data_IF_938148740637
#
_entry.id   IF_938148740637
#
_cell.length_a   1.000
_cell.length_b   1.000
_cell.length_c   1.000
_cell.angle_alpha   90.00
_cell.angle_beta   90.00
_cell.angle_gamma   90.00
#
_symmetry.space_group_name_H-M   'P 1'
#
loop_
_entity.id
_entity.type
_entity.pdbx_description
1 polymer ?
#
# COMPACT_ATOMS: atom_id res chain seq x y z
N UNK A 1 24.47 31.72 -37.48
CA UNK A 1 23.78 32.89 -36.42
C UNK A 1 22.23 32.14 -36.21
N UNK A 2 21.89 31.74 -35.10
CA UNK A 2 20.81 31.77 -34.15
C UNK A 2 19.84 31.35 -34.73
N UNK A 3 18.63 30.00 -34.14
CA UNK A 3 18.88 29.59 -32.74
C UNK A 3 17.91 28.46 -32.90
N UNK A 4 18.56 27.13 -32.20
CA UNK A 4 17.68 26.23 -31.48
C UNK A 4 16.59 27.03 -30.78
N UNK A 5 15.31 26.09 -31.10
CA UNK A 5 14.00 26.11 -30.28
C UNK A 5 14.01 24.80 -29.42
N UNK A 6 14.60 25.06 -28.27
CA UNK A 6 14.17 23.72 -26.96
C UNK A 6 13.19 24.12 -26.36
N UNK A 7 11.94 23.55 -27.03
CA UNK A 7 10.58 23.53 -26.69
C UNK A 7 10.53 21.94 -25.82
N UNK A 8 10.75 22.78 -23.82
CA UNK A 8 9.97 22.04 -22.91
C UNK A 8 9.39 20.71 -22.97
N UNK A 9 10.22 19.87 -22.37
CA UNK A 9 9.51 18.53 -21.31
C UNK A 9 8.75 18.86 -20.36
N UNK A 10 7.76 18.64 -20.26
CA UNK A 10 6.89 19.23 -18.81
C UNK A 10 7.09 17.89 -17.88
N UNK A 11 8.05 17.97 -17.13
CA UNK A 11 8.24 16.89 -16.12
C UNK A 11 6.69 16.70 -15.46
N UNK A 12 5.86 16.01 -15.81
CA UNK A 12 4.81 14.95 -14.76
C UNK A 12 5.31 14.83 -13.54
N UNK A 13 4.92 15.63 -12.68
CA UNK A 13 5.29 15.20 -11.23
C UNK A 13 4.16 14.52 -10.72
N UNK A 14 4.58 13.40 -10.02
CA UNK A 14 3.99 12.22 -9.74
C UNK A 14 2.81 12.63 -8.84
N UNK A 15 1.33 12.12 -8.81
CA UNK A 15 0.21 12.53 -7.93
C UNK A 15 0.17 11.67 -6.68
N UNK A 16 1.21 11.05 -6.72
CA UNK A 16 1.18 9.39 -5.53
C UNK A 16 1.32 10.06 -3.97
N UNK A 17 2.27 10.88 -3.76
CA UNK A 17 2.85 11.61 -2.27
C UNK A 17 1.97 12.28 -1.76
N UNK A 18 0.46 12.61 -2.68
CA UNK A 18 -0.42 13.32 -1.52
C UNK A 18 -1.46 12.78 -1.09
N UNK A 19 -1.85 11.65 -1.69
CA UNK A 19 -2.83 10.85 -0.58
C UNK A 19 -2.05 10.22 0.67
N UNK A 20 -0.54 9.54 0.05
CA UNK A 20 -0.01 9.29 1.52
C UNK A 20 0.31 10.32 2.79
N UNK A 21 1.04 11.36 1.81
CA UNK A 21 0.93 12.82 2.88
C UNK A 21 -0.24 13.06 3.82
N UNK A 22 -1.25 12.40 2.85
CA UNK A 22 -3.13 12.85 4.00
C UNK A 22 -3.15 11.72 4.27
N UNK A 23 -2.62 10.45 4.56
CA UNK A 23 -3.08 9.52 5.58
C UNK A 23 -1.89 9.51 6.17
N UNK A 24 -0.92 9.83 6.03
CA UNK A 24 0.14 9.66 7.21
C UNK A 24 -0.23 11.33 8.23
N UNK A 25 -1.13 11.99 8.16
CA UNK A 25 -1.25 13.19 8.42
C UNK A 25 -1.99 12.54 10.00
N UNK A 26 -2.86 11.95 9.12
CA UNK A 26 -4.42 10.73 10.66
C UNK A 26 -2.99 9.89 11.27
N UNK A 27 -1.89 8.92 11.12
CA UNK A 27 -1.15 9.10 11.98
C UNK A 27 0.04 9.42 12.06
N UNK A 28 0.17 9.99 13.61
CA UNK A 28 1.38 10.20 13.90
C UNK A 28 2.59 9.31 14.12
N UNK A 29 3.42 9.63 13.24
CA UNK A 29 5.03 8.50 13.42
C UNK A 29 5.83 9.25 13.42
N UNK A 30 6.84 8.77 14.20
CA UNK A 30 8.36 9.49 14.52
C UNK A 30 8.74 9.10 13.43
N UNK A 31 9.86 10.15 12.90
CA UNK A 31 11.13 9.50 11.76
C UNK A 31 11.07 8.20 11.74
N UNK A 32 11.58 7.21 12.64
CA UNK A 32 11.89 5.93 13.06
C UNK A 32 10.99 5.28 12.48
N UNK A 33 9.34 5.44 12.64
CA UNK A 33 8.45 4.77 12.12
C UNK A 33 8.20 4.94 10.69
N UNK A 34 8.37 6.11 10.22
CA UNK A 34 8.53 6.39 8.50
C UNK A 34 9.54 5.56 8.08
N UNK A 35 10.87 5.75 8.56
CA UNK A 35 11.98 4.72 7.50
C UNK A 35 11.78 3.05 7.71
N UNK A 36 11.00 2.65 9.04
CA UNK A 36 10.73 1.36 9.08
C UNK A 36 9.10 1.07 8.20
N UNK A 37 8.50 1.39 8.55
CA UNK A 37 7.80 1.75 7.35
C UNK A 37 7.89 1.24 5.84
N UNK A 38 8.79 2.32 5.42
CA UNK A 38 9.15 2.62 3.73
C UNK A 38 9.85 1.43 3.53
N UNK A 39 11.09 0.95 4.22
CA UNK A 39 11.84 0.00 4.53
C UNK A 39 10.80 -1.17 4.46
N UNK A 40 9.75 -1.74 5.44
CA UNK A 40 9.25 -2.67 5.33
C UNK A 40 8.67 -3.36 4.25
N UNK A 41 8.08 -2.10 3.33
CA UNK A 41 7.21 -1.69 2.29
C UNK A 41 8.01 -1.48 0.73
N UNK A 42 9.25 -1.74 1.02
CA UNK A 42 10.50 -1.93 0.06
C UNK A 42 10.41 -0.80 -1.09
N UNK A 43 9.65 0.28 -0.24
CA UNK A 43 10.29 1.68 -0.74
C UNK A 43 11.26 2.71 -0.86
N UNK A 44 12.07 1.85 0.19
CA UNK A 44 13.68 1.84 1.10
C UNK A 44 14.37 0.45 0.44
N UNK A 45 15.36 1.36 -0.48
CA UNK A 45 16.47 0.37 -0.50
C UNK A 45 17.55 -0.13 0.35
N UNK A 46 18.21 -1.22 0.78
CA UNK A 46 18.72 -1.70 1.32
C UNK A 46 20.22 -1.09 2.03
N UNK A 47 20.63 -0.69 0.62
CA UNK A 47 21.65 0.94 0.77
C UNK A 47 21.50 2.06 1.52
N UNK A 48 20.42 2.48 0.99
CA UNK A 48 19.82 3.58 2.07
C UNK A 48 19.59 3.56 3.37
N UNK A 49 18.90 2.58 3.28
CA UNK A 49 18.59 2.12 4.91
C UNK A 49 19.97 1.92 5.79
N UNK A 50 21.10 1.30 5.56
CA UNK A 50 22.37 0.91 6.01
C UNK A 50 23.11 2.42 5.75
N UNK A 51 23.20 3.11 5.36
CA UNK A 51 23.13 4.69 5.24
C UNK A 51 22.85 5.41 6.36
N UNK A 52 21.37 5.17 6.47
CA UNK A 52 20.42 5.72 7.61
C UNK A 52 20.97 5.42 8.99
N UNK A 53 20.92 3.97 8.91
CA UNK A 53 21.50 2.97 10.70
C UNK A 53 22.90 3.42 11.02
N UNK A 54 23.84 4.11 10.20
CA UNK A 54 24.55 4.44 10.59
C UNK A 54 24.87 5.95 11.03
N UNK A 55 23.84 6.64 10.31
CA UNK A 55 24.02 8.46 10.70
C UNK A 55 23.01 8.60 11.36
N UNK A 56 21.96 7.48 12.24
CA UNK A 56 20.61 8.12 12.99
C UNK A 56 20.87 7.92 14.25
N UNK A 57 21.14 9.24 15.02
CA UNK A 57 21.08 9.45 16.35
C UNK A 57 19.98 8.83 17.13
N UNK A 58 18.95 8.69 16.30
CA UNK A 58 17.49 8.72 16.77
C UNK A 58 17.00 7.08 16.96
N UNK A 59 17.96 6.26 16.03
CA UNK A 59 17.25 5.25 16.20
C UNK A 59 17.76 4.06 17.75
N UNK A 60 19.14 4.54 18.03
CA UNK A 60 19.28 3.92 18.78
C UNK A 60 18.83 4.34 20.60
N UNK A 61 17.46 4.97 20.34
CA UNK A 61 17.05 5.41 21.32
C UNK A 61 15.47 4.65 20.93
N UNK A 62 15.11 5.02 19.74
CA UNK A 62 13.90 3.94 19.57
C UNK A 62 13.88 2.61 19.65
N UNK A 63 14.75 2.04 19.52
CA UNK A 63 15.54 0.77 19.41
C UNK A 63 16.38 0.10 20.61
N UNK A 64 16.35 -0.66 21.78
CA UNK A 64 16.82 -1.12 22.78
C UNK A 64 18.42 -1.71 21.54
N UNK A 65 19.09 -1.43 23.11
CA UNK A 65 20.66 -1.36 23.01
C UNK A 65 21.33 -2.64 22.51
N UNK A 66 20.68 -3.86 22.33
CA UNK A 66 20.96 -5.13 21.41
C UNK A 66 21.03 -5.00 20.52
N UNK A 67 19.66 -4.89 20.09
CA UNK A 67 19.19 -4.45 18.71
C UNK A 67 19.55 -3.50 17.51
N UNK A 68 20.08 -2.28 18.52
CA UNK A 68 20.42 -1.22 17.99
C UNK A 68 22.08 -1.70 17.64
N UNK A 69 23.35 -2.40 18.77
CA UNK A 69 23.98 -3.18 18.43
C UNK A 69 24.12 -4.53 17.29
N UNK A 70 22.93 -4.76 17.18
CA UNK A 70 22.80 -6.26 16.19
C UNK A 70 22.31 -5.30 14.64
N UNK A 71 21.89 -4.27 14.52
CA UNK A 71 22.07 -3.42 13.15
C UNK A 71 23.04 -3.04 12.67
N UNK A 72 24.23 -2.12 13.28
CA UNK A 72 25.22 -1.56 13.12
C UNK A 72 26.19 -2.66 12.91
N UNK A 73 26.17 -3.85 13.35
CA UNK A 73 27.34 -4.69 13.08
C UNK A 73 26.81 -5.72 11.88
N UNK A 74 25.50 -5.28 11.16
CA UNK A 74 25.24 -6.14 10.13
C UNK A 74 25.86 -6.53 9.11
N UNK A 75 26.54 -7.33 8.28
CA UNK A 75 26.43 -7.52 7.19
C UNK A 75 25.37 -7.05 6.31
N UNK A 76 25.21 -5.80 5.39
CA UNK A 76 24.74 -5.03 4.54
C UNK A 76 24.72 -5.74 3.30
N UNK A 77 26.21 -6.26 2.93
CA UNK A 77 26.26 -6.85 1.31
C UNK A 77 26.23 -8.21 1.49
N UNK A 78 25.44 -8.81 2.71
CA UNK A 78 24.92 -10.43 2.53
C UNK A 78 23.43 -10.15 1.78
N UNK A 79 23.23 -11.44 0.96
CA UNK A 79 21.93 -11.20 0.27
C UNK A 79 20.99 -11.91 1.85
N UNK A 80 20.92 -11.69 3.13
CA UNK A 80 20.33 -12.18 4.15
C UNK A 80 20.28 -11.02 4.46
N UNK A 81 21.00 -9.68 4.69
CA UNK A 81 20.59 -8.48 5.24
C UNK A 81 19.28 -7.70 5.41
N UNK A 82 18.25 -8.00 4.40
CA UNK A 82 17.25 -7.18 4.25
C UNK A 82 16.72 -8.54 5.31
N UNK A 83 16.26 -9.31 5.45
CA UNK A 83 15.23 -10.38 6.15
C UNK A 83 15.73 -10.19 7.69
N UNK A 84 17.08 -10.03 8.18
CA UNK A 84 17.78 -9.74 9.36
C UNK A 84 17.66 -8.51 9.83
N UNK A 85 17.68 -7.79 8.92
CA UNK A 85 17.32 -6.43 9.26
C UNK A 85 15.36 -6.14 9.52
N UNK A 86 14.80 -6.66 8.96
CA UNK A 86 13.43 -6.84 8.72
C UNK A 86 12.83 -7.82 10.31
N UNK A 87 13.45 -8.56 10.76
CA UNK A 87 13.12 -9.59 11.68
C UNK A 87 13.55 -8.43 13.18
N UNK A 88 14.25 -7.49 12.93
CA UNK A 88 14.99 -6.60 14.10
C UNK A 88 13.22 -5.40 14.23
N UNK A 89 13.48 -5.12 12.98
CA UNK A 89 12.52 -4.22 12.76
C UNK A 89 11.20 -3.92 13.47
N UNK A 90 10.42 -5.25 12.60
CA UNK A 90 8.96 -5.93 13.02
C UNK A 90 9.30 -5.92 14.83
N UNK A 91 10.26 -6.18 14.97
CA UNK A 91 10.14 -6.06 16.94
C UNK A 91 9.18 -4.28 17.72
N UNK A 92 9.23 -3.75 16.40
CA UNK A 92 8.93 -2.30 17.22
C UNK A 92 8.12 -1.48 16.16
N UNK A 93 8.17 -2.02 14.86
CA UNK A 93 7.23 -1.39 14.20
C UNK A 93 5.10 -2.16 14.74
N UNK A 94 4.81 -0.99 14.61
CA UNK A 94 3.37 -1.44 14.64
C UNK A 94 2.85 -1.98 13.39
N UNK A 95 2.87 -3.12 13.22
CA UNK A 95 2.22 -4.07 11.97
C UNK A 95 0.66 -3.57 11.75
N UNK A 96 0.05 -3.15 12.66
CA UNK A 96 -1.67 -2.58 13.06
C UNK A 96 -1.49 -1.95 12.21
N UNK A 97 -0.91 -0.42 12.61
CA UNK A 97 -0.85 0.89 11.99
C UNK A 97 -0.46 0.86 10.45
N UNK A 98 0.45 0.55 11.06
CA UNK A 98 1.42 -0.05 9.01
C UNK A 98 0.57 -0.85 8.08
N UNK A 99 0.12 -1.98 8.08
CA UNK A 99 -1.12 -2.46 7.20
C UNK A 99 -2.83 -1.47 6.85
N UNK A 100 -2.58 -0.62 8.23
CA UNK A 100 -3.83 0.63 7.90
C UNK A 100 -3.66 1.44 7.10
N UNK A 101 -2.27 1.83 7.21
CA UNK A 101 -1.81 2.96 6.37
C UNK A 101 -2.42 2.32 4.88
N UNK A 102 -1.65 1.12 4.74
CA UNK A 102 -1.19 0.53 3.43
C UNK A 102 -2.49 0.82 2.71
N UNK A 103 -3.34 -0.02 3.53
CA UNK A 103 -5.14 -0.05 2.92
C UNK A 103 -5.37 1.11 2.36
N UNK A 104 -5.52 2.03 3.37
CA UNK A 104 -5.76 3.59 3.36
C UNK A 104 -5.55 4.10 2.13
N UNK A 105 -3.48 4.22 1.78
CA UNK A 105 -3.25 4.31 1.04
C UNK A 105 -4.14 3.84 -0.75
N UNK A 106 -4.21 2.51 -0.76
CA UNK A 106 -4.84 2.02 -1.59
C UNK A 106 -6.03 2.18 -2.20
N UNK A 107 -6.84 2.79 -0.98
CA UNK A 107 -8.22 2.91 -1.03
C UNK A 107 -8.32 4.42 -1.76
N UNK A 108 -7.15 5.81 -1.40
CA UNK A 108 -7.31 6.63 -1.71
C UNK A 108 -6.60 6.56 -3.09
N UNK A 109 -5.54 6.19 -3.42
CA UNK A 109 -5.43 5.97 -4.84
C UNK A 109 -6.30 5.36 -5.96
N UNK A 110 -7.37 4.31 -5.35
CA UNK A 110 -8.68 4.21 -6.13
C UNK A 110 -9.25 5.33 -6.27
N UNK A 111 -9.49 6.18 -5.63
CA UNK A 111 -9.84 7.60 -5.65
C UNK A 111 -9.81 7.99 -7.03
N UNK A 112 -8.34 7.97 -7.35
CA UNK A 112 -8.09 8.90 -8.51
C UNK A 112 -8.44 8.73 -9.73
N UNK A 113 -8.82 7.73 -10.09
CA UNK A 113 -9.74 7.01 -11.54
C UNK A 113 -8.75 7.10 -12.80
N UNK A 114 -7.11 6.63 -11.60
CA UNK A 114 -5.86 6.46 -12.76
C UNK A 114 -5.75 5.13 -13.66
N UNK A 115 -4.56 4.76 -14.33
CA UNK A 115 -4.07 3.29 -15.19
C UNK A 115 -4.00 2.63 -14.16
N UNK A 116 -3.74 2.70 -12.57
CA UNK A 116 -3.49 1.58 -11.75
C UNK A 116 -5.31 1.04 -11.06
N UNK A 117 -6.00 1.99 -10.54
CA UNK A 117 -6.91 1.69 -10.32
C UNK A 117 -7.78 -0.08 -10.56
N UNK A 118 -7.10 -0.34 -12.00
CA UNK A 118 -7.83 -1.70 -12.31
C UNK A 118 -7.35 -3.01 -11.10
N UNK A 119 -5.84 -2.84 -11.57
CA UNK A 119 -4.86 -3.52 -10.40
C UNK A 119 -5.49 -3.43 -9.23
N UNK A 120 -5.39 -2.21 -8.50
CA UNK A 120 -5.86 -1.88 -7.08
C UNK A 120 -7.02 -2.44 -7.18
N UNK A 121 -8.33 -2.77 -7.42
CA UNK A 121 -9.33 -3.31 -7.09
C UNK A 121 -9.21 -4.63 -7.27
N UNK A 122 -8.25 -5.46 -8.33
CA UNK A 122 -8.05 -6.32 -8.42
C UNK A 122 -7.39 -6.95 -7.16
N UNK A 123 -6.67 -5.84 -6.36
CA UNK A 123 -5.81 -6.52 -5.15
C UNK A 123 -7.01 -6.25 -3.75
N UNK A 124 -8.08 -5.56 -3.88
CA UNK A 124 -8.72 -5.45 -3.20
C UNK A 124 -10.22 -6.91 -3.09
N UNK A 125 -9.97 -7.53 -4.06
CA UNK A 125 -10.38 -9.01 -4.54
C UNK A 125 -9.69 -10.22 -3.85
N UNK A 126 -8.59 -10.09 -4.31
CA UNK A 126 -7.72 -11.08 -3.32
C UNK A 126 -7.36 -11.05 -2.00
N UNK A 127 -8.05 -9.48 -1.77
CA UNK A 127 -7.42 -9.42 0.03
C UNK A 127 -9.09 -9.72 0.75
N UNK A 128 -9.87 -9.56 0.18
CA UNK A 128 -11.38 -10.43 0.03
C UNK A 128 -10.94 -11.67 0.39
N UNK A 129 -10.57 -12.25 -0.83
CA UNK A 129 -10.43 -13.87 -0.90
C UNK A 129 -9.71 -14.49 0.16
N UNK A 130 -8.75 -13.39 1.16
CA UNK A 130 -7.74 -13.83 2.38
C UNK A 130 -8.25 -13.23 3.47
N UNK A 131 -9.48 -12.73 3.57
CA UNK A 131 -10.31 -13.25 4.89
C UNK A 131 -10.74 -11.62 5.33
N UNK A 132 -10.41 -10.32 4.56
CA UNK A 132 -10.87 -9.14 5.00
C UNK A 132 -12.43 -8.81 4.34
N UNK A 133 -12.85 -10.06 4.94
CA UNK A 133 -14.48 -9.54 4.23
C UNK A 133 -15.36 -8.25 4.31
N UNK A 134 -14.86 -7.33 5.13
CA UNK A 134 -15.40 -5.69 4.93
C UNK A 134 -15.26 -5.48 3.85
N UNK A 135 -14.61 -5.76 2.58
CA UNK A 135 -14.13 -5.17 1.06
C UNK A 135 -15.25 -6.15 0.42
N UNK A 136 -15.92 -6.81 0.96
CA UNK A 136 -16.96 -7.43 0.00
C UNK A 136 -17.25 -6.78 -0.86
N UNK A 137 -18.25 -5.53 -0.92
CA UNK A 137 -18.44 -4.57 -2.38
C UNK A 137 -17.63 -4.68 -3.18
N UNK A 138 -16.03 -3.95 -2.80
CA UNK A 138 -15.05 -3.57 -3.39
C UNK A 138 -14.21 -4.66 -3.99
N UNK A 139 -13.97 -5.33 -3.36
CA UNK A 139 -13.82 -7.01 -3.80
C UNK A 139 -13.96 -7.93 -5.07
N UNK A 140 -15.90 -7.89 -4.57
CA UNK A 140 -16.30 -8.69 -5.56
C UNK A 140 -17.23 -8.05 -6.65
N UNK A 141 -17.56 -7.12 -6.29
CA UNK A 141 -18.46 -5.71 -7.70
C UNK A 141 -17.64 -5.40 -8.51
N UNK A 142 -15.96 -4.84 -8.15
CA UNK A 142 -15.51 -4.32 -8.69
C UNK A 142 -14.29 -5.04 -9.02
N UNK A 143 -13.07 -5.46 -8.35
CA UNK A 143 -12.02 -6.32 -8.07
C UNK A 143 -12.50 -7.41 -9.36
N UNK A 144 -13.41 -8.88 -8.51
CA UNK A 144 -13.43 -9.31 -9.81
C UNK A 144 -13.94 -9.41 -10.87
N UNK A 145 -14.62 -7.97 -11.27
CA UNK A 145 -14.82 -7.82 -12.68
C UNK A 145 -13.63 -7.19 -13.22
N UNK A 146 -12.85 -6.85 -12.48
CA UNK A 146 -11.37 -6.44 -13.46
C UNK A 146 -10.90 -7.74 -13.41
N UNK A 147 -10.55 -8.69 -12.73
CA UNK A 147 -9.74 -9.67 -12.30
C UNK A 147 -10.52 -10.98 -13.67
N UNK A 148 -12.07 -10.50 -13.73
CA UNK A 148 -12.49 -11.61 -15.24
C UNK A 148 -13.47 -10.81 -15.89
N UNK A 149 -13.12 -10.17 -16.17
CA UNK A 149 -13.46 -9.20 -17.67
C UNK A 149 -14.90 -9.50 -17.86
N UNK A 150 -15.86 -9.08 -17.87
CA UNK A 150 -17.13 -9.65 -18.57
C UNK A 150 -16.90 -10.54 -20.23
N UNK A 151 -16.98 -11.66 -20.80
CA UNK A 151 -16.52 -12.26 -22.06
C UNK A 151 -17.95 -11.48 -23.50
N UNK A 152 -18.71 -11.28 -22.41
CA UNK A 152 -19.84 -10.26 -23.31
C UNK A 152 -19.38 -9.33 -23.84
N UNK A 153 -18.33 -8.68 -23.40
CA UNK A 153 -18.35 -6.96 -23.36
C UNK A 153 -16.76 -7.39 -23.90
N UNK A 154 -15.74 -7.80 -23.42
CA UNK A 154 -14.44 -8.08 -23.86
C UNK A 154 -14.49 -9.50 -24.55
N UNK A 155 -13.16 -9.65 -25.52
CA UNK A 155 -12.40 -10.99 -26.25
C UNK A 155 -11.63 -11.24 -25.38
N UNK A 156 -10.85 -10.83 -24.20
CA UNK A 156 -10.46 -11.33 -23.47
C UNK A 156 -10.72 -11.61 -22.00
N UNK A 157 -10.35 -12.91 -21.28
CA UNK A 157 -10.20 -13.21 -20.08
C UNK A 157 -9.81 -12.92 -18.50
N UNK A 158 -8.29 -12.15 -19.24
CA UNK A 158 -7.84 -11.89 -17.82
C UNK A 158 -7.51 -10.03 -17.70
N UNK A 159 -7.32 -9.43 -17.16
CA UNK A 159 -7.14 -8.06 -16.58
C UNK A 159 -5.93 -7.53 -17.30
N UNK A 160 -4.90 -8.80 -17.85
CA UNK A 160 -3.78 -8.27 -18.44
C UNK A 160 -3.47 -8.43 -19.76
N UNK A 161 -4.07 -9.28 -20.34
CA UNK A 161 -4.39 -9.64 -21.56
C UNK A 161 -5.66 -8.35 -22.43
N UNK A 162 -6.07 -7.50 -21.41
CA UNK A 162 -7.00 -6.35 -22.39
C UNK A 162 -5.87 -5.43 -22.60
N UNK A 163 -6.78 -4.51 -23.71
CA UNK A 163 -6.18 -3.45 -24.21
C UNK A 163 -5.98 -2.25 -23.20
N UNK A 164 -5.07 -1.19 -23.09
CA UNK A 164 -4.86 -0.45 -22.12
C UNK A 164 -6.40 0.72 -22.96
N UNK A 165 -6.84 0.64 -23.94
CA UNK A 165 -8.48 1.22 -23.99
C UNK A 165 -9.34 0.34 -23.10
N UNK A 166 -9.51 -0.97 -23.15
CA UNK A 166 -10.34 -1.83 -22.75
C UNK A 166 -10.72 -1.73 -20.65
N UNK A 167 -9.68 -1.72 -20.74
CA UNK A 167 -9.01 -1.78 -19.44
C UNK A 167 -9.23 -0.35 -18.98
N UNK A 168 -9.24 0.92 -19.39
CA UNK A 168 -9.70 2.28 -19.39
C UNK A 168 -11.49 2.01 -19.12
N UNK A 169 -12.15 1.65 -20.46
CA UNK A 169 -13.38 1.84 -21.06
C UNK A 169 -14.12 0.99 -19.28
N UNK A 170 -13.59 -0.06 -19.08
CA UNK A 170 -14.10 -1.22 -17.66
C UNK A 170 -14.05 -0.56 -16.77
N UNK A 171 -13.12 0.02 -16.53
CA UNK A 171 -12.82 1.41 -14.89
C UNK A 171 -13.88 2.41 -14.80
N UNK A 172 -13.50 3.18 -15.89
CA UNK A 172 -14.31 4.26 -16.00
C UNK A 172 -15.84 4.30 -16.04
N UNK A 173 -16.27 2.82 -16.31
CA UNK A 173 -17.56 2.05 -16.11
C UNK A 173 -18.25 2.38 -14.98
N UNK A 174 -16.89 2.25 -13.70
CA UNK A 174 -17.51 2.13 -12.54
C UNK A 174 -17.82 3.21 -11.95
N UNK A 175 -17.14 4.49 -12.22
CA UNK A 175 -17.62 5.94 -12.16
C UNK A 175 -18.67 6.85 -12.98
N UNK A 176 -19.18 7.44 -11.49
CA UNK A 176 -18.72 7.81 -10.21
C UNK A 176 -19.26 6.77 -9.06
N UNK A 177 -20.09 5.75 -9.44
CA UNK A 177 -20.51 4.86 -8.33
C UNK A 177 -19.73 4.16 -7.25
N UNK A 178 -18.60 3.81 -7.69
CA UNK A 178 -17.57 3.37 -6.98
C UNK A 178 -17.07 4.10 -5.93
N UNK A 179 -17.61 5.47 -6.28
CA UNK A 179 -16.66 6.49 -4.57
C UNK A 179 -17.28 6.45 -3.88
N UNK A 180 -18.31 5.71 -3.43
CA UNK A 180 -19.29 5.70 -2.36
C UNK A 180 -18.78 4.74 -1.85
N UNK A 181 -19.04 3.50 -2.33
CA UNK A 181 -18.51 2.39 -2.05
C UNK A 181 -17.00 2.76 -1.23
N UNK A 182 -15.79 3.42 -2.00
CA UNK A 182 -14.74 3.70 -1.54
C UNK A 182 -14.43 4.64 0.01
N UNK A 183 -15.69 5.34 -0.16
CA UNK A 183 -15.53 6.26 1.56
C UNK A 183 -16.25 5.29 2.43
N UNK A 184 -17.15 4.67 2.26
CA UNK A 184 -17.96 4.09 3.17
C UNK A 184 -16.79 3.30 3.77
N UNK A 185 -15.97 2.30 3.01
CA UNK A 185 -14.51 1.56 3.39
C UNK A 185 -13.78 2.33 3.89
N UNK A 186 -13.25 3.31 3.71
CA UNK A 186 -12.19 3.98 4.42
C UNK A 186 -13.19 5.13 5.34
N UNK A 187 -14.20 5.09 5.74
CA UNK A 187 -14.97 5.77 7.07
C UNK A 187 -14.94 4.46 7.91
N UNK A 188 -15.01 3.59 7.69
CA UNK A 188 -15.11 2.62 8.43
C UNK A 188 -13.41 1.91 9.38
N UNK A 189 -12.33 2.42 8.58
CA UNK A 189 -11.47 2.18 9.04
C UNK A 189 -11.02 3.47 9.70
N UNK A 190 -11.88 4.71 9.53
CA UNK A 190 -11.18 5.82 9.88
C UNK A 190 -11.93 6.17 11.55
N UNK A 191 -13.05 6.15 11.61
CA UNK A 191 -13.67 5.39 12.54
C UNK A 191 -13.66 4.45 13.57
N UNK A 192 -12.61 3.41 13.59
CA UNK A 192 -12.15 2.30 13.81
C UNK A 192 -13.50 1.04 14.22
N UNK A 193 -14.46 1.18 13.24
CA UNK A 193 -15.33 0.09 13.20
C UNK A 193 -14.90 -1.33 12.54
N UNK A 194 -13.85 -0.77 11.37
CA UNK A 194 -12.97 -1.68 11.57
C UNK A 194 -11.50 -1.88 11.73
N UNK A 195 -10.44 -2.78 12.42
CA UNK A 195 -9.72 -2.54 13.18
C UNK A 195 -8.76 -3.52 12.16
N UNK A 196 -7.78 -3.33 11.13
CA UNK A 196 -6.92 -4.07 10.73
C UNK A 196 -5.78 -4.03 11.82
N UNK A 197 -5.73 -5.43 11.97
CA UNK A 197 -4.90 -6.12 12.86
C UNK A 197 -3.37 -6.43 12.71
N UNK A 198 -3.37 -6.32 10.85
CA UNK A 198 -1.44 -7.13 10.62
C UNK A 198 -1.33 -8.39 10.29
N UNK A 199 -2.10 -9.46 11.59
CA UNK A 199 -2.23 -10.83 11.49
C UNK A 199 -2.39 -11.70 10.67
N UNK A 200 -2.15 -13.20 11.01
CA UNK A 200 -2.85 -14.39 9.84
C UNK A 200 -3.46 -15.06 11.07
N UNK A 201 -4.54 -15.42 11.01
CA UNK A 201 -5.34 -16.52 11.86
C UNK A 201 -4.89 -17.98 11.25
N UNK A 202 -5.17 -19.29 12.24
CA UNK A 202 -4.70 -20.02 12.19
C UNK A 202 -4.69 -20.82 11.03
N UNK A 203 -5.43 -20.75 10.35
CA UNK A 203 -5.94 -20.96 8.41
C UNK A 203 -5.32 -20.47 7.56
N UNK A 204 -4.33 -18.95 7.91
CA UNK A 204 -3.54 -17.93 7.52
C UNK A 204 -4.08 -17.11 6.73
N UNK A 205 -5.70 -16.77 6.98
CA UNK A 205 -6.31 -16.02 7.37
C UNK A 205 -6.04 -14.66 7.78
N UNK A 206 -6.35 -13.41 6.69
CA UNK A 206 -5.57 -12.01 7.18
C UNK A 206 -7.02 -11.61 8.22
N UNK A 207 -6.87 -11.44 9.85
CA UNK A 207 -7.43 -10.73 10.72
C UNK A 207 -7.61 -9.57 10.85
N UNK A 208 -8.93 -9.10 11.47
CA UNK A 208 -9.79 -7.84 11.25
C UNK A 208 -10.64 -7.81 12.90
N UNK A 209 -10.66 -6.23 13.54
CA UNK A 209 -12.00 -6.32 14.37
C UNK A 209 -12.70 -5.49 13.62
N UNK A 210 -14.14 -6.30 13.78
CA UNK A 210 -15.42 -5.62 12.72
C UNK A 210 -16.43 -5.12 14.03
N UNK A 211 -15.78 -3.89 15.06
CA UNK A 211 -17.04 -3.17 15.98
C UNK A 211 -18.38 -2.92 15.39
N UNK A 212 -18.56 -3.16 13.86
CA UNK A 212 -20.28 -3.20 14.24
C UNK A 212 -21.22 -3.92 14.03
N UNK A 213 -20.96 -4.73 14.79
CA UNK A 213 -21.27 -6.29 15.08
C UNK A 213 -21.85 -6.38 16.73
N UNK A 214 -20.98 -5.24 17.15
CA UNK A 214 -20.76 -5.15 18.76
C UNK A 214 -22.10 -4.14 19.35
#
# INVERSE_FOLDING_TARGET
MRSADEGQNPTSQAPERSGLLKAMKNFDLSRVEEIFYDFLHRDLDIKDFEVWVYTSDELKSFVGSDDYLALITLDFNSINARDESEKIIRKYADVSKFETMKMLDLLYKALTNNEDTGTILITFYDLYCHGYYFLDKLGLRYGLTCAVPPIRHYREDSWEDLSDRDRKELVDGFYPEIIKDIQDVIALIQNEQIIITGTKGYMGQLEYIDNRKS
#
